data_IF_418329071092
#
_entry.id   IF_418329071092
#
_cell.length_a   1.000
_cell.length_b   1.000
_cell.length_c   1.000
_cell.angle_alpha   90.00
_cell.angle_beta   90.00
_cell.angle_gamma   90.00
#
_symmetry.space_group_name_H-M   'P 1'
#
loop_
_entity.id
_entity.type
_entity.pdbx_description
1 polymer ?
#
# COMPACT_ATOMS: atom_id res chain seq x y z
N UNK A 1 1.03 22.38 -10.88
CA UNK A 1 0.27 20.79 -10.72
C UNK A 1 1.31 19.58 -10.37
N UNK A 2 1.44 18.97 -9.83
CA UNK A 2 2.28 18.01 -9.55
C UNK A 2 1.91 16.33 -10.78
N UNK A 3 2.69 16.70 -12.05
CA UNK A 3 2.60 15.89 -12.68
C UNK A 3 2.47 14.13 -12.64
N UNK A 4 3.31 14.10 -11.70
CA UNK A 4 3.32 12.72 -10.98
C UNK A 4 1.91 12.13 -10.32
N UNK A 5 1.21 13.05 -9.74
CA UNK A 5 0.11 12.85 -8.90
C UNK A 5 -1.42 12.32 -9.54
N UNK A 6 -1.32 12.91 -10.80
CA UNK A 6 -2.67 13.22 -11.68
C UNK A 6 -2.75 11.42 -11.74
N UNK A 7 -1.54 10.58 -11.85
CA UNK A 7 -1.57 9.25 -12.62
C UNK A 7 -1.74 8.33 -12.17
N UNK A 8 -2.20 8.54 -10.76
CA UNK A 8 -2.30 7.29 -10.11
C UNK A 8 -3.97 7.32 -8.83
N UNK A 9 -3.93 8.60 -9.87
CA UNK A 9 -5.68 8.56 -9.30
C UNK A 9 -6.79 7.77 -9.70
N UNK A 10 -7.55 7.12 -8.70
CA UNK A 10 -8.77 6.02 -9.28
C UNK A 10 -8.98 4.89 -7.86
N UNK A 11 -9.01 3.83 -8.67
CA UNK A 11 -9.56 3.19 -8.03
C UNK A 11 -8.46 1.89 -8.04
N UNK A 12 -8.30 1.15 -7.33
CA UNK A 12 -6.58 0.25 -7.08
C UNK A 12 -7.13 -0.91 -5.84
N UNK A 13 -6.82 -2.26 -6.57
CA UNK A 13 -7.01 -3.16 -5.71
C UNK A 13 -5.26 -3.57 -4.82
N UNK A 14 -5.54 -3.73 -3.92
CA UNK A 14 -4.49 -4.23 -3.01
C UNK A 14 -4.25 -5.89 -3.38
N UNK A 15 -2.86 -6.60 -4.12
CA UNK A 15 -3.56 -7.95 -4.49
C UNK A 15 -1.84 -8.20 -4.04
N UNK A 16 -1.04 -7.59 -3.28
CA UNK A 16 0.75 -7.66 -3.25
C UNK A 16 0.60 -6.79 -1.88
N UNK A 17 1.13 -8.02 -0.72
CA UNK A 17 1.33 -7.31 0.84
C UNK A 17 2.56 -7.83 1.30
N UNK A 18 3.91 -6.93 1.06
CA UNK A 18 4.68 -7.65 1.92
C UNK A 18 5.47 -6.48 3.17
N UNK A 19 5.65 -7.33 4.19
CA UNK A 19 5.76 -6.15 5.52
C UNK A 19 7.19 -7.55 6.54
N UNK A 20 8.06 -7.02 7.03
CA UNK A 20 9.01 -7.21 8.26
C UNK A 20 8.12 -7.20 9.23
N UNK A 21 6.56 -6.35 9.66
CA UNK A 21 6.38 -6.46 10.55
C UNK A 21 5.75 -7.67 11.61
N UNK A 22 6.28 -8.01 12.79
CA UNK A 22 5.84 -9.09 13.37
C UNK A 22 4.04 -9.64 13.25
N UNK A 23 2.94 -8.74 13.46
CA UNK A 23 1.58 -8.81 13.39
C UNK A 23 0.99 -9.51 12.21
N UNK A 24 2.06 -9.20 10.95
CA UNK A 24 1.78 -10.18 9.69
C UNK A 24 1.92 -11.51 10.19
N UNK A 25 2.97 -11.82 10.35
CA UNK A 25 3.13 -13.36 10.44
C UNK A 25 1.71 -14.37 10.61
N UNK A 26 0.72 -13.43 11.44
CA UNK A 26 0.11 -14.36 12.40
C UNK A 26 -1.80 -13.54 11.65
N UNK A 27 -1.67 -12.83 10.68
CA UNK A 27 -2.83 -12.25 10.18
C UNK A 27 -2.50 -12.54 8.45
N UNK A 28 -1.74 -12.57 7.81
CA UNK A 28 -1.25 -12.54 6.33
C UNK A 28 -2.46 -13.86 5.58
N UNK A 29 -2.54 -15.01 6.47
CA UNK A 29 -3.85 -16.08 5.80
C UNK A 29 -4.61 -15.66 5.85
N UNK A 30 -5.18 -14.70 6.44
CA UNK A 30 -6.75 -14.45 6.21
C UNK A 30 -7.05 -13.28 5.62
N UNK A 31 -6.05 -12.55 5.73
CA UNK A 31 -6.00 -11.17 4.85
C UNK A 31 -6.41 -11.11 3.43
N UNK A 32 -7.22 -10.38 2.57
CA UNK A 32 -8.10 -10.76 1.43
C UNK A 32 -7.85 -9.38 0.81
N UNK A 33 -7.47 -9.06 -0.44
CA UNK A 33 -7.41 -8.39 -1.47
C UNK A 33 -8.41 -6.96 -0.65
N UNK A 34 -7.70 -5.80 -0.73
CA UNK A 34 -8.64 -5.04 -0.56
C UNK A 34 -8.65 -4.00 -1.59
N UNK A 35 -9.45 -2.39 -1.38
CA UNK A 35 -9.61 -1.45 -2.57
C UNK A 35 -8.78 -0.50 -1.83
N UNK A 36 -8.33 0.12 -2.55
CA UNK A 36 -7.46 1.45 -2.06
C UNK A 36 -8.02 2.73 -3.13
N UNK A 37 -8.55 3.61 -2.61
CA UNK A 37 -8.88 4.88 -3.45
C UNK A 37 -8.04 5.88 -3.23
N UNK A 38 -7.40 6.13 -4.47
CA UNK A 38 -6.12 7.38 -4.41
C UNK A 38 -6.76 8.76 -4.77
N UNK A 39 -6.70 9.77 -4.22
CA UNK A 39 -7.13 10.62 -4.29
C UNK A 39 -6.28 11.87 -4.26
N UNK A 40 -5.53 12.14 -5.53
CA UNK A 40 -4.89 13.50 -5.20
C UNK A 40 -5.06 15.16 -4.88
N UNK A 41 -4.72 15.67 -3.92
CA UNK A 41 -5.30 17.09 -4.05
C UNK A 41 -4.94 18.44 -5.10
N UNK A 42 -5.30 19.29 -4.90
CA UNK A 42 -4.96 20.72 -5.70
C UNK A 42 -3.77 21.28 -5.27
N UNK A 43 -3.28 20.82 -3.73
CA UNK A 43 -1.96 20.98 -3.17
C UNK A 43 -1.22 20.02 -3.67
N UNK A 44 -1.17 18.58 -4.65
CA UNK A 44 -0.41 18.02 -4.73
C UNK A 44 0.24 16.93 -3.79
N UNK A 45 -0.69 16.84 -2.64
CA UNK A 45 -0.66 15.61 -1.53
C UNK A 45 -1.59 14.82 -2.32
N UNK A 46 -1.73 13.73 -1.73
CA UNK A 46 -2.46 12.01 -1.88
C UNK A 46 -3.48 12.09 -0.70
N UNK A 47 -4.86 11.81 -1.20
CA UNK A 47 -5.45 11.31 0.15
C UNK A 47 -5.94 10.02 -0.08
N UNK A 48 -5.76 8.85 0.33
CA UNK A 48 -5.77 7.15 0.23
C UNK A 48 -6.44 7.08 1.40
N UNK A 49 -7.88 6.31 1.05
CA UNK A 49 -8.92 5.52 1.34
C UNK A 49 -8.63 4.02 1.46
N UNK A 50 -8.41 3.31 2.49
CA UNK A 50 -8.40 1.34 1.81
C UNK A 50 -9.69 1.03 2.86
N UNK A 51 -9.95 0.02 1.96
CA UNK A 51 -11.49 -1.24 2.59
C UNK A 51 -10.87 -2.12 2.45
N UNK A 52 -11.63 -3.31 2.97
CA UNK A 52 -11.52 -4.54 3.19
C UNK A 52 -12.27 -5.12 3.94
N UNK A 53 -12.80 -6.48 3.73
CA UNK A 53 -13.47 -6.99 4.50
C UNK A 53 -12.85 -8.06 5.18
N UNK A 54 -13.23 -7.88 6.76
CA UNK A 54 -12.72 -8.96 7.62
C UNK A 54 -13.32 -10.39 7.29
N UNK A 55 -12.75 -11.25 8.04
CA UNK A 55 -13.45 -12.71 8.10
C UNK A 55 -14.90 -13.01 8.60
N UNK A 56 -15.27 -12.06 9.81
CA UNK A 56 -16.89 -11.79 10.16
C UNK A 56 -17.32 -11.52 8.92
N UNK A 57 -17.42 -10.61 8.06
CA UNK A 57 -17.64 -10.27 6.88
C UNK A 57 -18.03 -8.67 7.27
N UNK A 58 -17.57 -7.92 8.46
CA UNK A 58 -17.65 -6.49 8.30
C UNK A 58 -16.81 -5.97 7.76
N UNK A 59 -16.91 -4.96 7.60
CA UNK A 59 -16.11 -3.59 6.51
C UNK A 59 -15.04 -2.80 7.67
N UNK A 60 -13.60 -3.09 7.26
CA UNK A 60 -12.70 -2.43 7.85
C UNK A 60 -12.21 -1.37 6.74
N UNK A 61 -12.37 -0.28 7.35
CA UNK A 61 -11.64 1.66 6.53
C UNK A 61 -10.47 1.80 7.28
N UNK A 62 -9.42 2.17 6.42
CA UNK A 62 -8.47 3.59 6.63
C UNK A 62 -8.45 4.55 6.07
N UNK A 63 -8.02 5.47 6.45
CA UNK A 63 -7.88 6.88 5.89
C UNK A 63 -6.31 7.27 5.42
N UNK A 64 -5.80 8.29 5.12
CA UNK A 64 -4.53 8.61 4.94
C UNK A 64 -4.25 10.35 4.16
N UNK A 65 -4.05 10.99 4.90
CA UNK A 65 -3.93 11.97 3.98
C UNK A 65 -1.76 12.25 4.14
N UNK A 66 -1.44 11.70 2.59
CA UNK A 66 0.22 11.98 2.36
C UNK A 66 0.60 13.31 1.67
N UNK A 67 1.41 13.61 2.44
CA UNK A 67 1.64 14.89 2.13
C UNK A 67 2.95 15.05 1.10
N UNK A 68 2.89 15.20 -0.42
CA UNK A 68 3.89 15.04 -1.01
C UNK A 68 5.23 16.06 -0.75
N UNK A 69 6.43 15.57 -1.09
CA UNK A 69 7.84 15.95 -0.87
C UNK A 69 8.33 16.98 -2.23
N UNK A 70 9.23 17.30 -1.96
CA UNK A 70 10.31 17.90 -3.12
C UNK A 70 10.28 16.73 -4.62
N UNK A 71 10.59 15.45 -3.77
CA UNK A 71 11.19 14.29 -4.83
C UNK A 71 9.89 13.92 -5.28
N UNK A 72 9.81 13.91 -6.59
CA UNK A 72 8.42 13.42 -7.61
C UNK A 72 8.33 11.63 -6.61
N UNK A 73 7.04 11.20 -6.51
CA UNK A 73 6.41 9.98 -6.38
C UNK A 73 7.10 9.91 -4.82
N UNK A 74 7.57 10.94 -3.74
CA UNK A 74 7.40 11.11 -2.43
C UNK A 74 6.79 11.37 -1.77
N UNK A 75 6.14 10.77 -0.85
CA UNK A 75 5.19 11.18 0.47
C UNK A 75 5.55 11.04 1.65
N UNK A 76 4.86 11.80 2.35
CA UNK A 76 5.07 11.48 4.22
C UNK A 76 3.56 11.60 4.98
N UNK A 77 3.25 10.57 5.82
CA UNK A 77 2.34 10.71 6.53
C UNK A 77 2.91 10.37 8.16
N UNK A 78 1.77 11.33 9.04
CA UNK A 78 1.69 10.41 10.57
C UNK A 78 0.36 9.92 10.14
N UNK A 79 0.62 8.60 10.75
CA UNK A 79 -0.43 7.56 11.05
C UNK A 79 -1.04 7.43 12.79
N UNK A 80 -1.84 8.40 13.00
CA UNK A 80 -2.25 8.32 14.69
C UNK A 80 -2.34 7.23 14.98
N UNK A 81 -3.20 6.46 13.88
CA UNK A 81 -3.83 4.61 14.69
C UNK A 81 -2.38 4.00 15.66
N UNK A 82 -1.30 4.26 14.66
CA UNK A 82 -0.01 3.02 14.93
C UNK A 82 0.77 4.26 15.30
N UNK A 83 0.83 5.34 15.74
CA UNK A 83 1.92 6.52 15.85
C UNK A 83 3.54 6.26 15.02
N UNK A 84 3.11 6.45 14.00
CA UNK A 84 4.13 5.97 12.92
C UNK A 84 4.05 7.15 12.23
N UNK A 85 5.44 7.62 11.46
CA UNK A 85 5.89 8.66 10.70
C UNK A 85 5.82 7.55 9.68
N UNK A 86 5.39 7.84 8.25
CA UNK A 86 5.33 6.60 7.21
C UNK A 86 6.20 7.93 5.89
N UNK A 87 7.80 7.32 5.20
CA UNK A 87 7.92 7.81 4.41
C UNK A 87 7.44 7.00 3.24
N UNK A 88 6.53 7.29 2.39
CA UNK A 88 5.91 6.55 1.52
C UNK A 88 6.44 6.85 0.05
N UNK A 89 6.97 6.07 -0.50
CA UNK A 89 7.63 5.80 -2.05
C UNK A 89 6.91 5.20 -3.12
N UNK A 90 6.70 5.99 -4.33
CA UNK A 90 6.53 4.96 -5.63
C UNK A 90 7.64 4.71 -5.92
N UNK A 91 7.51 3.68 -5.88
CA UNK A 91 8.90 2.92 -6.59
C UNK A 91 8.75 2.58 -8.00
N UNK A 92 7.50 1.78 -8.43
CA UNK A 92 7.58 1.70 -10.02
C UNK A 92 5.76 2.17 -10.21
N UNK A 93 5.57 2.12 -11.09
CA UNK A 93 4.35 2.83 -11.78
C UNK A 93 4.19 2.62 -13.13
N UNK A 94 2.72 1.62 -13.28
CA UNK A 94 2.92 1.95 -14.66
C UNK A 94 0.75 2.27 -14.65
N UNK A 95 0.60 3.20 -14.85
CA UNK A 95 -0.68 3.87 -15.14
C UNK A 95 -2.07 2.92 -15.74
N UNK A 96 -3.07 3.26 -15.08
CA UNK A 96 -4.27 2.24 -14.94
C UNK A 96 -3.57 0.88 -15.15
N UNK A 97 -2.68 0.35 -15.06
CA UNK A 97 -2.16 -1.27 -15.20
C UNK A 97 -1.42 -1.76 -13.64
N UNK A 98 -0.34 -1.08 -13.05
CA UNK A 98 -0.47 -1.57 -11.34
C UNK A 98 0.30 0.10 -10.73
N UNK A 99 0.64 -0.54 -9.63
CA UNK A 99 1.78 0.76 -8.77
C UNK A 99 2.00 -0.41 -7.56
N UNK A 100 3.55 0.01 -7.51
CA UNK A 100 4.17 -0.72 -6.44
C UNK A 100 4.85 0.66 -5.60
N UNK A 101 4.15 0.35 -4.57
CA UNK A 101 4.43 1.23 -3.36
C UNK A 101 4.97 0.90 -2.36
N UNK A 102 6.15 1.47 -2.04
CA UNK A 102 7.17 0.94 -0.72
C UNK A 102 7.25 2.69 0.52
N UNK A 103 6.94 1.48 1.26
CA UNK A 103 7.08 2.69 2.80
C UNK A 103 7.59 2.19 3.69
N UNK A 104 8.51 3.11 4.17
CA UNK A 104 9.83 3.26 5.29
C UNK A 104 8.50 3.96 6.58
N UNK A 105 8.14 2.80 8.08
CA UNK A 105 7.42 2.88 9.27
C UNK A 105 8.53 3.09 9.96
N UNK A 106 8.40 4.51 10.61
CA UNK A 106 9.11 4.53 11.63
C UNK A 106 8.27 4.58 13.07
N UNK A 107 8.87 4.23 14.29
CA UNK A 107 8.14 4.24 15.55
C UNK A 107 9.00 4.11 16.67
N UNK A 108 9.33 5.54 17.42
CA UNK A 108 10.79 5.65 17.91
C UNK A 108 12.09 5.23 17.36
N UNK A 109 12.37 4.02 18.14
CA UNK A 109 13.87 3.60 17.45
C UNK A 109 13.59 2.02 16.65
N UNK A 110 12.31 1.95 16.45
CA UNK A 110 11.76 0.71 15.55
C UNK A 110 11.54 1.10 14.41
N UNK A 111 11.84 0.40 13.03
CA UNK A 111 11.95 0.97 11.45
C UNK A 111 10.94 -0.63 10.85
N UNK A 112 9.68 -0.27 10.32
CA UNK A 112 9.01 -1.47 9.64
C UNK A 112 9.19 -1.09 8.48
N UNK A 113 9.45 -1.88 7.20
CA UNK A 113 9.34 -1.63 5.87
C UNK A 113 7.88 -2.94 5.46
N UNK A 114 7.29 -1.75 4.51
CA UNK A 114 5.91 -2.17 3.69
C UNK A 114 6.14 -1.97 2.11
N UNK A 115 5.67 -3.06 1.64
CA UNK A 115 5.57 -3.20 0.31
C UNK A 115 3.97 -3.52 0.09
N UNK A 116 3.44 -2.64 -0.97
CA UNK A 116 2.41 -2.90 -1.60
C UNK A 116 2.07 -2.89 -3.12
N UNK A 117 1.58 -3.78 -3.66
CA UNK A 117 1.08 -3.94 -4.81
C UNK A 117 -0.03 -3.59 -5.26
N UNK A 118 -0.38 -2.31 -5.95
CA UNK A 118 -1.73 -2.39 -6.18
C UNK A 118 -2.12 -2.69 -8.00
N UNK A 119 -2.89 -3.54 -8.24
CA UNK A 119 -2.39 -4.06 -9.76
C UNK A 119 -3.86 -4.36 -10.12
N UNK A 120 -4.63 -4.21 -11.57
CA UNK A 120 -5.80 -4.77 -12.27
C UNK A 120 -5.57 -5.50 -12.87
N UNK A 121 -4.59 -6.05 -13.40
CA UNK A 121 -4.02 -7.63 -14.39
C UNK A 121 -3.36 -8.61 -13.75
N UNK A 122 -2.43 -8.76 -12.72
CA UNK A 122 -2.08 -9.98 -11.44
C UNK A 122 -0.52 -10.08 -12.93
N UNK A 123 -0.03 -9.36 -13.71
CA UNK A 123 0.88 -9.70 -14.37
C UNK A 123 2.06 -8.99 -13.93
N UNK A 124 2.23 -8.51 -12.59
CA UNK A 124 3.37 -8.22 -12.05
C UNK A 124 3.81 -8.79 -10.80
N UNK A 125 3.21 -9.81 -10.64
CA UNK A 125 3.42 -10.61 -9.53
C UNK A 125 4.99 -10.87 -9.27
N UNK A 126 5.47 -11.14 -9.85
CA UNK A 126 7.06 -11.70 -9.94
C UNK A 126 7.60 -10.52 -9.47
N UNK A 127 7.74 -9.47 -10.36
CA UNK A 127 8.44 -7.73 -9.66
C UNK A 127 8.26 -7.79 -8.83
N UNK A 128 6.88 -7.86 -8.23
CA UNK A 128 6.49 -7.16 -6.53
C UNK A 128 7.26 -8.28 -5.41
N UNK A 129 7.32 -9.72 -6.32
CA UNK A 129 7.97 -10.67 -5.22
C UNK A 129 9.77 -9.92 -5.26
N UNK A 130 10.57 -10.23 -6.26
CA UNK A 130 11.96 -9.72 -6.74
C UNK A 130 12.27 -8.60 -5.74
N UNK A 131 11.06 -7.60 -6.06
CA UNK A 131 11.44 -6.05 -5.07
C UNK A 131 11.41 -6.10 -3.89
N UNK A 132 10.20 -6.96 -3.52
CA UNK A 132 10.52 -7.21 -1.73
C UNK A 132 11.79 -8.00 -1.21
N UNK A 133 12.18 -9.24 -1.78
CA UNK A 133 13.38 -9.89 -1.66
C UNK A 133 14.96 -8.88 -1.30
N UNK A 134 14.69 -7.85 -2.56
CA UNK A 134 16.04 -7.35 -2.71
C UNK A 134 15.37 -5.73 -1.70
N UNK A 135 14.67 -5.19 -1.15
CA UNK A 135 14.20 -4.35 -0.04
C UNK A 135 14.45 -5.15 1.51
N UNK A 136 15.14 -6.83 1.22
CA UNK A 136 15.21 -7.49 2.68
C UNK A 136 13.87 -8.22 3.61
N UNK A 137 12.67 -8.21 2.53
CA UNK A 137 11.82 -8.68 3.22
C UNK A 137 11.79 -10.18 3.08
N UNK A 138 11.37 -10.96 4.10
CA UNK A 138 12.07 -12.39 4.04
C UNK A 138 10.45 -12.89 3.34
N UNK A 139 10.85 -14.32 2.18
CA UNK A 139 9.58 -14.72 1.19
C UNK A 139 8.68 -14.95 1.88
N UNK A 140 8.83 -15.42 3.09
CA UNK A 140 7.47 -15.89 4.11
C UNK A 140 6.78 -14.65 4.50
N UNK A 141 7.30 -13.01 4.64
CA UNK A 141 6.49 -12.33 4.90
C UNK A 141 6.22 -11.54 3.78
N UNK A 142 6.24 -12.35 1.94
CA UNK A 142 5.23 -11.95 0.98
C UNK A 142 3.87 -12.55 0.35
N UNK A 143 3.06 -11.90 0.97
CA UNK A 143 1.74 -12.35 0.61
C UNK A 143 1.03 -11.88 -0.57
N UNK A 144 0.87 -12.89 -1.38
CA UNK A 144 -0.85 -12.40 -2.43
C UNK A 144 -2.03 -12.63 -1.92
N UNK A 145 -3.03 -11.73 -2.31
CA UNK A 145 -3.97 -11.41 -1.46
C UNK A 145 -5.03 -12.03 -2.35
N UNK A 146 -5.71 -13.28 -2.13
CA UNK A 146 -6.87 -13.42 -2.88
C UNK A 146 -8.08 -12.52 -3.26
N UNK A 147 -8.72 -12.65 -4.46
CA UNK A 147 -9.91 -12.11 -4.80
C UNK A 147 -10.98 -12.02 -3.69
N UNK A 148 -11.53 -11.50 -3.42
CA UNK A 148 -12.84 -11.59 -2.86
C UNK A 148 -14.04 -11.78 -3.34
N UNK A 149 -14.93 -12.56 -3.66
CA UNK A 149 -16.16 -12.50 -3.85
C UNK A 149 -17.29 -11.71 -3.38
N UNK A 150 -17.22 -10.68 -2.18
CA UNK A 150 -17.58 -9.63 -1.90
C UNK A 150 -16.78 -8.70 -1.93
N UNK A 151 -17.09 -7.11 -2.15
CA UNK A 151 -15.79 -6.42 -2.30
C UNK A 151 -16.66 -5.21 -0.61
N UNK A 152 -16.10 -4.92 0.17
CA UNK A 152 -16.34 -4.10 0.72
C UNK A 152 -16.34 -2.48 0.29
N UNK A 153 -17.76 -1.75 -0.37
CA UNK A 153 -17.83 -1.08 -0.87
C UNK A 153 -17.38 0.75 0.21
#
# INVERSE_FOLDING_TARGET
MCGACVYVAGKWYLIGFATNAEWFVTRKANMKMGIAMLTPTDEGDLEMAYSSLRPDGSCWRMNHLAQKKDIPGKFSFHSERWETENDMRVADVKYDEYALIHTIKTKADSTTLLNKLYDLSQDVLDKFTEFSLEQGILPENIAILPKNGKTCP
#
